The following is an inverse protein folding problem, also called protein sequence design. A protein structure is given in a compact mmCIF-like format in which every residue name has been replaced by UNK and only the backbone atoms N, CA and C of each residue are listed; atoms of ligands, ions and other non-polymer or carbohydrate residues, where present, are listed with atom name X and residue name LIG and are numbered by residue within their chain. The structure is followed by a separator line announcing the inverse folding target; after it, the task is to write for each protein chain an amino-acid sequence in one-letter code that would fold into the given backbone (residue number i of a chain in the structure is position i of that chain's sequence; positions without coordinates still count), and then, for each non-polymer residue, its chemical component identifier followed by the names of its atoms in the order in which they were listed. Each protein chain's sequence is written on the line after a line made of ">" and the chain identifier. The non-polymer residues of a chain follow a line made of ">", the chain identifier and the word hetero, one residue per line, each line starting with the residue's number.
data_IF_874953215893
#
_entry.id   IF_874953215893
#
_cell.length_a   1.000
_cell.length_b   1.000
_cell.length_c   1.000
_cell.angle_alpha   90.00
_cell.angle_beta   90.00
_cell.angle_gamma   90.00
#
_symmetry.space_group_name_H-M   'P 1'
#
loop_
_entity.id
_entity.type
_entity.pdbx_description
1 polymer ?
#
# COMPACT_ATOMS: atom_id res chain seq x y z
N UNK A 1 -13.89 4.17 -19.87
CA UNK A 1 -14.83 3.28 -21.14
C UNK A 1 -15.65 2.40 -19.80
N UNK A 2 -16.75 2.11 -19.73
CA UNK A 2 -17.31 1.44 -18.50
C UNK A 2 -16.31 0.24 -18.20
N UNK A 3 -15.66 -0.34 -19.30
CA UNK A 3 -15.04 -1.96 -19.23
C UNK A 3 -13.38 -1.31 -18.20
N UNK A 4 -13.05 -0.74 -17.48
CA UNK A 4 -11.82 -0.06 -16.78
C UNK A 4 -11.88 -0.64 -15.14
N UNK A 5 -13.38 -0.43 -15.59
CA UNK A 5 -13.66 -0.73 -13.56
C UNK A 5 -13.79 -2.07 -13.35
N UNK A 6 -13.60 -3.02 -14.39
CA UNK A 6 -14.00 -4.53 -14.03
C UNK A 6 -12.07 -5.09 -14.10
N UNK A 7 -11.60 -4.36 -15.03
CA UNK A 7 -10.40 -4.93 -15.23
C UNK A 7 -9.18 -4.91 -13.55
N UNK A 8 -9.74 -3.78 -12.59
CA UNK A 8 -8.71 -3.44 -11.74
C UNK A 8 -8.71 -4.63 -10.64
N UNK A 9 -9.95 -5.82 -10.43
CA UNK A 9 -10.04 -6.76 -9.59
C UNK A 9 -8.92 -7.82 -9.77
N UNK A 10 -8.07 -7.71 -11.02
CA UNK A 10 -7.15 -9.14 -11.80
C UNK A 10 -5.69 -7.94 -11.92
N UNK A 11 -5.83 -6.56 -11.69
CA UNK A 11 -4.31 -6.12 -11.44
C UNK A 11 -4.03 -6.45 -9.87
N UNK A 12 -2.70 -5.86 -9.85
CA UNK A 12 -2.06 -6.63 -8.43
C UNK A 12 -1.38 -5.25 -8.18
N UNK A 13 -1.93 -4.69 -6.61
CA UNK A 13 -1.74 -3.65 -5.92
C UNK A 13 -0.79 -4.14 -4.14
N UNK A 14 -0.32 -2.43 -4.12
CA UNK A 14 0.09 -3.06 -2.68
C UNK A 14 -0.39 -3.25 -1.82
N UNK A 15 -0.60 -3.98 -0.19
CA UNK A 15 -1.53 -4.36 0.28
C UNK A 15 -0.33 -4.70 1.72
N UNK A 16 -1.23 -4.16 2.54
CA UNK A 16 -0.50 -4.82 4.34
C UNK A 16 -0.77 -5.66 4.67
N UNK A 17 0.07 -7.19 4.76
CA UNK A 17 0.17 -8.16 5.05
C UNK A 17 -0.02 -8.86 6.82
N UNK A 18 0.51 -8.24 7.20
CA UNK A 18 0.74 -7.82 8.95
C UNK A 18 0.14 -6.81 9.33
N UNK A 19 -0.42 -6.64 10.61
CA UNK A 19 -0.75 -5.07 11.20
C UNK A 19 0.66 -4.25 11.61
N UNK A 20 0.08 -3.44 11.42
CA UNK A 20 1.58 -2.69 11.57
C UNK A 20 0.97 -0.93 12.41
N UNK A 21 2.01 -0.54 13.88
CA UNK A 21 1.26 0.02 14.30
C UNK A 21 1.84 1.69 13.99
N UNK A 22 1.28 2.82 14.29
CA UNK A 22 1.86 3.71 13.81
C UNK A 22 2.83 4.50 14.20
N UNK A 23 3.93 5.00 13.73
CA UNK A 23 5.26 4.92 13.43
C UNK A 23 6.12 3.84 13.15
N UNK A 24 5.45 2.86 13.11
CA UNK A 24 6.82 1.84 12.21
C UNK A 24 6.56 1.82 10.68
N UNK A 25 7.98 1.00 10.15
CA UNK A 25 8.28 1.00 9.04
C UNK A 25 7.18 0.17 8.12
N UNK A 26 7.10 0.13 6.67
CA UNK A 26 6.72 -0.67 5.87
C UNK A 26 8.43 -1.29 5.38
N UNK A 27 7.80 -2.30 5.25
CA UNK A 27 9.04 -3.42 5.11
C UNK A 27 8.40 -4.89 3.80
N UNK A 28 9.10 -5.21 3.06
CA UNK A 28 8.75 -6.57 2.71
C UNK A 28 8.22 -7.96 3.46
N UNK A 29 8.09 -7.45 4.28
CA UNK A 29 7.97 -8.65 5.58
C UNK A 29 6.16 -8.00 5.70
N UNK A 30 5.77 -6.89 5.92
CA UNK A 30 4.41 -5.95 6.01
C UNK A 30 3.78 -5.81 5.17
N UNK A 31 4.12 -5.93 4.24
CA UNK A 31 3.82 -5.05 2.74
C UNK A 31 3.94 -6.32 1.39
N UNK A 32 2.67 -6.43 0.66
CA UNK A 32 3.28 -7.39 -1.01
C UNK A 32 2.13 -6.96 -2.00
N UNK A 33 3.11 -6.88 -2.95
CA UNK A 33 2.13 -6.25 -4.26
C UNK A 33 0.63 -8.02 -4.22
N UNK A 34 -0.13 -7.88 -4.27
CA UNK A 34 -1.73 -8.83 -4.10
C UNK A 34 -2.73 -7.93 -5.08
N UNK A 35 -3.62 -8.52 -5.30
CA UNK A 35 -4.49 -8.77 -5.73
C UNK A 35 -5.46 -8.32 -5.15
N UNK A 36 -6.60 -7.28 -5.36
CA UNK A 36 -6.91 -6.75 -6.13
C UNK A 36 -6.21 -5.70 -6.63
N UNK A 37 -6.55 -4.59 -7.39
CA UNK A 37 -5.74 -3.57 -7.95
C UNK A 37 -6.08 -2.30 -6.93
N UNK A 38 -6.54 -2.45 -5.72
CA UNK A 38 -7.61 -1.56 -4.92
C UNK A 38 -6.35 -0.53 -4.18
N UNK A 39 -4.81 -0.92 -3.96
CA UNK A 39 -4.15 0.29 -3.34
C UNK A 39 -3.42 0.50 -4.45
N UNK A 40 -1.82 1.31 -3.93
CA UNK A 40 -0.49 1.68 -4.65
C UNK A 40 -0.18 0.45 -5.67
N UNK A 41 0.10 1.34 -6.74
CA UNK A 41 0.64 0.06 -8.32
C UNK A 41 2.35 -0.50 -7.60
N UNK A 42 2.70 -1.96 -7.95
CA UNK A 42 3.36 -2.52 -7.51
C UNK A 42 4.75 -1.63 -7.63
N UNK A 43 4.92 -0.94 -8.60
CA UNK A 43 5.96 0.16 -8.68
C UNK A 43 6.18 1.05 -8.09
N UNK A 44 5.61 1.69 -6.66
CA UNK A 44 6.02 2.09 -5.72
C UNK A 44 6.52 1.49 -4.53
N UNK A 45 6.66 -0.23 -4.53
CA UNK A 45 7.07 -0.86 -3.22
C UNK A 45 8.42 -0.19 -2.88
N UNK A 46 9.17 -0.35 -3.94
CA UNK A 46 10.73 0.38 -3.34
C UNK A 46 10.71 1.86 -2.92
N UNK A 47 10.05 2.71 -3.14
CA UNK A 47 9.74 4.41 -2.62
C UNK A 47 9.37 3.82 -1.19
N UNK A 48 8.50 3.16 -0.74
CA UNK A 48 7.53 2.64 0.44
C UNK A 48 8.36 2.45 1.60
N UNK A 49 9.23 1.07 0.89
CA UNK A 49 9.95 0.84 1.87
C UNK A 49 10.98 1.81 2.51
N UNK A 50 10.75 1.24 3.95
CA UNK A 50 11.26 2.53 4.45
C UNK A 50 10.54 3.65 5.00
N UNK A 51 9.47 3.63 4.78
CA UNK A 51 8.50 5.10 4.94
C UNK A 51 7.81 4.39 6.18
N UNK A 52 7.24 5.25 6.87
CA UNK A 52 7.01 5.06 8.14
C UNK A 52 5.11 5.49 8.25
N UNK A 53 4.29 4.62 9.03
CA UNK A 53 3.02 4.15 8.42
C UNK A 53 2.80 5.28 9.63
N UNK A 54 1.56 6.64 9.02
CA UNK A 54 0.85 7.40 9.70
C UNK A 54 -0.04 7.02 10.35
N UNK A 55 -0.54 6.26 10.62
CA UNK A 55 -1.79 5.33 11.44
C UNK A 55 -1.59 3.83 11.86
N UNK A 56 -1.95 3.26 12.58
CA UNK A 56 -2.09 1.69 12.82
C UNK A 56 -3.08 1.78 11.89
N UNK A 57 -2.63 0.63 11.25
CA UNK A 57 -2.92 -0.31 9.87
C UNK A 57 -3.16 -1.74 9.97
N UNK A 58 -4.08 -2.51 10.13
CA UNK A 58 -4.79 -3.69 9.99
C UNK A 58 -3.88 -4.83 8.56
N UNK A 59 -3.98 -5.82 8.57
CA UNK A 59 -3.70 -6.55 7.50
C UNK A 59 -4.48 -6.92 7.13
N UNK A 60 -4.77 -6.70 5.36
CA UNK A 60 -5.73 -7.05 4.13
C UNK A 60 -6.00 -5.82 3.66
N UNK A 61 -5.76 -4.46 4.63
CA UNK A 61 -5.73 -3.02 4.17
C UNK A 61 -4.88 -2.78 3.01
N UNK A 62 -5.35 -2.56 1.47
CA UNK A 62 -5.02 -1.55 0.31
C UNK A 62 -4.18 -0.35 0.93
N UNK A 63 -2.96 -0.23 0.33
CA UNK A 63 -2.04 0.36 0.73
C UNK A 63 -2.43 2.01 0.15
N UNK A 64 -2.47 3.29 0.63
CA UNK A 64 -2.80 4.34 0.11
C UNK A 64 -1.59 5.35 0.53
N UNK A 65 -1.73 6.32 -0.24
CA UNK A 65 -0.37 7.33 -0.01
C UNK A 65 -0.84 8.58 1.89
N UNK A 66 -2.02 8.31 2.15
CA UNK A 66 -2.28 8.44 3.54
C UNK A 66 -2.10 7.94 4.50
N UNK A 67 -1.90 6.43 4.58
CA UNK A 67 -1.29 6.16 5.05
C UNK A 67 0.18 5.87 5.43
N UNK A 68 1.32 6.94 4.92
CA UNK A 68 2.25 6.78 4.71
C UNK A 68 2.67 8.45 5.85
N UNK A 69 3.16 8.40 6.74
CA UNK A 69 3.68 10.04 7.31
C UNK A 69 4.65 10.68 6.65
N UNK A 70 5.62 10.10 5.82
CA UNK A 70 6.07 11.11 5.13
C UNK A 70 5.65 11.59 3.45
N UNK A 71 4.87 12.87 4.04
CA UNK A 71 4.44 13.96 2.96
C UNK A 71 5.91 14.57 2.27
N UNK A 72 6.09 13.80 1.01
CA UNK A 72 7.08 14.16 0.23
C UNK A 72 7.54 15.78 1.02
N UNK A 73 9.04 15.38 1.32
CA UNK A 73 9.44 17.37 1.56
C UNK A 73 9.31 18.15 -0.35
N UNK A 74 8.12 18.79 -0.41
CA UNK A 74 8.66 19.94 -2.18
C UNK A 74 9.84 19.63 -2.41
#
# INVERSE_FOLDING_TARGET
>A
TKWEKENVQFQRSLFVTKDITSGSKFTHDNVKSIRPGYGLPPSYLGEIIGMVASEDIKKGTPLTWELLSNKHKN
#
